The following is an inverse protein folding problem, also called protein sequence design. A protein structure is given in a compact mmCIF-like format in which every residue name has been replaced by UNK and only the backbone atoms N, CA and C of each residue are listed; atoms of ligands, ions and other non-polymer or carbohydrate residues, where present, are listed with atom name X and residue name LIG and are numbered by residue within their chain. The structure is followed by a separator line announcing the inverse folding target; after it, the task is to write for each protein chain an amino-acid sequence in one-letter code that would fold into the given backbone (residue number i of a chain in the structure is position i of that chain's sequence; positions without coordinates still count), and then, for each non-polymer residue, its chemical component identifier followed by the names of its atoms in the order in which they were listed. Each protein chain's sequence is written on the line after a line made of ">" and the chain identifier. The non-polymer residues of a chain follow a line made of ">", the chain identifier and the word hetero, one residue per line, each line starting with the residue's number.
data_IF_069563558605
#
_entry.id   IF_069563558605
#
_cell.length_a   1.000
_cell.length_b   1.000
_cell.length_c   1.000
_cell.angle_alpha   90.00
_cell.angle_beta   90.00
_cell.angle_gamma   90.00
#
_symmetry.space_group_name_H-M   'P 1'
#
loop_
_entity.id
_entity.type
_entity.pdbx_description
1 polymer ?
#
# COMPACT_ATOMS: atom_id res chain seq x y z
N UNK A 1 30.27 6.77 -0.33
CA UNK A 1 29.21 5.99 -0.61
C UNK A 1 28.63 4.87 0.20
N UNK A 2 28.40 4.91 1.42
CA UNK A 2 28.51 3.42 1.83
C UNK A 2 27.23 2.37 0.92
N UNK A 3 27.28 1.47 0.39
CA UNK A 3 26.48 0.09 0.05
C UNK A 3 25.00 1.07 1.16
N UNK A 4 23.80 0.93 0.75
CA UNK A 4 22.78 1.00 1.41
C UNK A 4 22.53 -0.43 2.31
N UNK A 5 22.22 -0.49 3.30
CA UNK A 5 21.80 -1.42 4.43
C UNK A 5 20.56 -2.10 3.59
N UNK A 6 20.35 -2.90 2.84
CA UNK A 6 19.47 -3.27 2.87
C UNK A 6 18.60 -3.98 4.58
N UNK A 7 17.39 -3.24 4.66
CA UNK A 7 17.20 -3.28 6.31
C UNK A 7 16.94 -4.99 6.41
N UNK A 8 17.08 -5.46 7.65
CA UNK A 8 17.28 -6.66 7.42
C UNK A 8 15.20 -6.73 7.90
N UNK A 9 15.01 -7.91 6.90
CA UNK A 9 13.73 -8.58 6.63
C UNK A 9 13.18 -8.81 7.77
N UNK A 10 12.01 -8.19 8.20
CA UNK A 10 11.13 -8.43 9.25
C UNK A 10 10.17 -9.91 9.29
N UNK A 11 9.79 -10.64 10.55
CA UNK A 11 9.44 -12.06 10.35
C UNK A 11 8.24 -11.66 9.85
N UNK A 12 7.52 -10.19 9.88
CA UNK A 12 6.26 -9.67 9.36
C UNK A 12 6.08 -9.38 7.96
N UNK A 13 7.41 -9.55 7.40
CA UNK A 13 7.36 -9.10 5.70
C UNK A 13 6.72 -10.51 5.25
N UNK A 14 4.82 -9.86 4.74
CA UNK A 14 4.35 -10.93 3.61
C UNK A 14 5.14 -11.16 2.06
N UNK A 15 5.56 -12.22 2.31
CA UNK A 15 6.77 -13.28 1.43
C UNK A 15 5.75 -13.14 0.32
N UNK A 16 5.36 -12.06 -0.81
CA UNK A 16 5.11 -12.18 -2.35
C UNK A 16 6.02 -13.52 -2.84
N UNK A 17 5.95 -14.77 -3.17
CA UNK A 17 6.21 -15.17 -3.63
C UNK A 17 6.31 -15.35 -5.28
N UNK A 18 5.20 -14.98 -5.72
CA UNK A 18 4.68 -14.85 -7.29
C UNK A 18 3.14 -14.19 -7.32
N UNK A 19 3.69 -13.18 -8.49
CA UNK A 19 2.38 -12.49 -8.96
C UNK A 19 1.86 -12.83 -10.31
N UNK A 20 1.10 -13.21 -10.73
CA UNK A 20 0.19 -13.00 -12.11
C UNK A 20 -0.61 -12.62 -11.85
N UNK A 21 -0.82 -11.88 -13.52
CA UNK A 21 -1.91 -11.19 -14.31
C UNK A 21 -2.93 -11.91 -14.96
N UNK A 22 -4.05 -12.44 -14.76
CA UNK A 22 -4.24 -13.46 -15.77
C UNK A 22 -5.85 -13.17 -15.53
N UNK A 23 -6.68 -13.99 -16.34
CA UNK A 23 -8.44 -14.06 -16.05
C UNK A 23 -8.48 -15.31 -14.77
N UNK A 24 -9.12 -14.89 -14.09
CA UNK A 24 -9.46 -14.98 -12.42
C UNK A 24 -10.82 -15.80 -12.83
N UNK A 25 -11.76 -16.92 -12.67
CA UNK A 25 -13.16 -16.92 -12.40
C UNK A 25 -13.68 -17.17 -11.33
N UNK A 26 -14.52 -16.37 -11.17
CA UNK A 26 -15.25 -16.20 -10.01
C UNK A 26 -14.77 -17.15 -8.73
N UNK A 27 -15.57 -18.12 -8.45
CA UNK A 27 -14.81 -19.75 -8.10
C UNK A 27 -13.54 -19.73 -7.31
N UNK A 28 -12.97 -18.63 -7.92
CA UNK A 28 -11.28 -18.54 -7.70
C UNK A 28 -11.25 -17.72 -6.50
N UNK A 29 -11.97 -16.45 -6.51
CA UNK A 29 -11.79 -15.49 -5.94
C UNK A 29 -12.93 -15.91 -4.08
N UNK A 30 -14.15 -16.53 -4.55
CA UNK A 30 -14.72 -17.16 -3.12
C UNK A 30 -13.73 -18.38 -2.85
N UNK A 31 -12.78 -19.16 -3.42
CA UNK A 31 -11.95 -19.96 -2.59
C UNK A 31 -10.64 -19.42 -2.33
N UNK A 32 -10.17 -18.23 -2.36
CA UNK A 32 -9.24 -17.32 -1.74
C UNK A 32 -9.29 -17.40 -0.54
N UNK A 33 -8.23 -17.03 0.24
CA UNK A 33 -7.77 -17.01 1.39
C UNK A 33 -7.67 -15.59 2.21
N UNK A 34 -7.61 -14.27 0.84
CA UNK A 34 -7.75 -13.51 0.88
C UNK A 34 -8.46 -12.54 -0.20
N UNK A 35 -9.09 -11.47 -0.06
CA UNK A 35 -9.44 -10.46 -0.90
C UNK A 35 -9.48 -9.41 -1.03
N UNK A 36 -9.23 -8.50 -1.55
CA UNK A 36 -9.00 -7.12 -1.55
C UNK A 36 -8.84 -6.12 -3.37
N UNK A 37 -9.24 -4.98 -2.63
CA UNK A 37 -9.33 -3.94 -3.75
C UNK A 37 -7.85 -3.04 -3.62
N UNK A 38 -7.23 -2.52 -5.01
CA UNK A 38 -6.58 -1.63 -4.53
C UNK A 38 -6.90 -0.54 -5.53
N UNK A 39 -6.91 0.70 -5.21
CA UNK A 39 -7.21 1.88 -5.15
C UNK A 39 -6.51 3.58 -5.06
N UNK A 40 -6.56 4.39 -5.87
CA UNK A 40 -5.49 5.57 -5.38
C UNK A 40 -5.93 6.38 -4.09
N UNK A 41 -7.48 6.15 -4.08
CA UNK A 41 -7.84 6.78 -2.57
C UNK A 41 -7.84 6.34 -1.38
N UNK A 42 -7.94 5.00 -1.65
CA UNK A 42 -8.25 4.30 -0.19
C UNK A 42 -6.66 2.91 0.42
N UNK A 43 -5.79 2.98 -1.15
CA UNK A 43 -5.03 2.30 -1.18
C UNK A 43 -4.99 0.69 -1.05
N UNK A 44 -5.56 -0.23 -0.47
CA UNK A 44 -6.07 -1.31 -0.44
C UNK A 44 -7.55 -1.54 0.97
N UNK A 45 -8.43 -2.03 0.01
CA UNK A 45 -9.73 -1.95 0.41
C UNK A 45 -10.01 -3.62 0.96
N UNK A 46 -10.27 -4.19 2.02
CA UNK A 46 -10.18 -5.60 2.39
C UNK A 46 -11.96 -6.15 1.58
N UNK A 47 -12.20 -7.07 0.75
CA UNK A 47 -13.37 -7.15 0.60
C UNK A 47 -13.66 -9.14 1.61
N UNK A 48 -14.96 -8.89 2.24
CA UNK A 48 -15.06 -9.61 2.90
C UNK A 48 -15.81 -10.98 2.64
N UNK A 49 -16.89 -10.48 1.22
CA UNK A 49 -17.75 -11.21 1.29
C UNK A 49 -18.19 -10.89 -0.45
N UNK A 50 -18.33 -12.01 -1.33
CA UNK A 50 -19.00 -11.68 -2.76
C UNK A 50 -20.81 -12.24 -2.77
N UNK A 51 -22.04 -11.27 -2.56
CA UNK A 51 -22.49 -11.79 -3.43
C UNK A 51 -23.47 -12.50 -2.09
N UNK A 52 -23.08 -11.99 -0.68
CA UNK A 52 -23.32 -12.63 0.80
C UNK A 52 -22.45 -14.03 1.00
N UNK A 53 -21.84 -14.70 0.01
CA UNK A 53 -20.97 -15.69 0.37
C UNK A 53 -19.35 -15.30 1.16
N UNK A 54 -19.40 -15.73 2.24
CA UNK A 54 -18.08 -14.82 2.96
C UNK A 54 -16.54 -15.61 2.03
N UNK A 55 -15.88 -14.75 1.82
CA UNK A 55 -14.10 -15.48 1.27
C UNK A 55 -13.71 -15.52 2.82
N UNK A 56 -13.30 -16.81 2.73
CA UNK A 56 -12.61 -17.21 3.92
C UNK A 56 -13.43 -17.01 5.29
N UNK A 57 -12.86 -16.95 6.12
CA UNK A 57 -13.45 -16.43 7.47
C UNK A 57 -14.07 -15.23 7.96
N UNK A 58 -14.40 -13.93 6.73
CA UNK A 58 -15.24 -13.20 6.53
C UNK A 58 -14.07 -11.76 7.23
N UNK A 59 -13.29 -12.43 7.03
CA UNK A 59 -12.05 -11.12 8.44
C UNK A 59 -11.49 -10.85 7.11
N UNK A 60 -10.64 -9.56 7.77
CA UNK A 60 -9.41 -9.64 6.98
C UNK A 60 -7.92 -9.70 7.32
N UNK A 61 -7.72 -10.49 6.65
CA UNK A 61 -6.43 -11.17 6.60
C UNK A 61 -5.06 -10.54 6.84
N UNK A 62 -3.85 -11.08 7.47
CA UNK A 62 -2.90 -10.47 7.85
C UNK A 62 -1.65 -9.71 6.43
N UNK A 63 -1.89 -10.46 5.59
CA UNK A 63 -1.43 -10.14 3.89
C UNK A 63 -1.87 -8.69 3.63
N UNK A 64 -3.32 -8.60 3.55
CA UNK A 64 -4.27 -7.14 3.26
C UNK A 64 -3.69 -6.37 4.28
N UNK A 65 -3.79 -6.48 5.26
CA UNK A 65 -3.12 -5.36 6.50
C UNK A 65 -1.44 -4.93 6.46
N UNK A 66 -0.61 -5.95 5.96
CA UNK A 66 0.47 -5.77 5.98
C UNK A 66 0.57 -5.23 4.61
N UNK A 67 0.14 -4.88 3.25
CA UNK A 67 0.18 -4.08 1.84
C UNK A 67 -0.25 -3.24 2.39
N UNK A 68 -1.55 -2.67 3.06
CA UNK A 68 -2.07 -1.32 3.45
C UNK A 68 -1.00 -0.54 4.39
N UNK A 69 -0.21 -1.62 5.50
CA UNK A 69 0.55 -0.39 6.07
C UNK A 69 1.95 -0.13 5.09
N UNK A 70 2.49 -1.33 4.33
CA UNK A 70 3.12 -0.86 3.35
C UNK A 70 3.01 0.36 2.71
N UNK A 71 1.86 0.05 1.84
CA UNK A 71 1.41 1.47 1.00
C UNK A 71 1.24 2.70 1.56
N UNK A 72 0.97 2.97 2.82
CA UNK A 72 0.96 3.86 3.27
C UNK A 72 2.06 4.49 4.52
N UNK A 73 3.39 3.54 4.60
CA UNK A 73 4.40 3.95 5.07
C UNK A 73 5.06 4.26 3.26
N UNK A 74 5.09 3.64 2.24
CA UNK A 74 5.50 4.28 1.12
C UNK A 74 4.47 5.85 0.19
N UNK A 75 3.68 6.14 1.16
CA UNK A 75 3.70 7.23 1.05
C UNK A 75 3.97 8.74 1.53
N UNK A 76 5.25 8.24 2.53
CA UNK A 76 5.64 9.35 3.27
C UNK A 76 6.82 10.06 2.25
N UNK A 77 6.91 11.26 2.74
CA UNK A 77 7.98 11.77 2.34
C UNK A 77 9.67 11.23 2.03
N UNK A 78 10.32 10.88 1.31
CA UNK A 78 11.39 10.66 1.43
C UNK A 78 12.20 11.93 2.58
N UNK A 79 13.28 11.04 2.92
CA UNK A 79 13.90 12.49 4.22
C UNK A 79 14.71 13.12 3.10
N UNK A 80 14.80 14.57 3.59
CA UNK A 80 15.35 15.82 3.26
C UNK A 80 17.16 15.29 1.86
N UNK A 81 16.93 15.11 0.99
CA UNK A 81 18.50 15.25 0.32
C UNK A 81 18.30 13.32 -0.08
N UNK A 82 17.31 12.87 -0.22
CA UNK A 82 17.07 11.14 -0.44
C UNK A 82 15.84 11.72 -1.57
N UNK A 83 16.53 10.95 -3.45
CA UNK A 83 15.83 10.82 -4.07
C UNK A 83 15.23 9.72 -4.63
N UNK A 84 13.96 9.93 -4.58
CA UNK A 84 12.60 9.02 -4.61
C UNK A 84 12.42 8.48 -6.08
N UNK A 85 12.43 7.42 -6.46
CA UNK A 85 12.11 6.93 -8.30
C UNK A 85 10.63 6.55 -7.94
N UNK A 86 9.70 6.68 -7.02
CA UNK A 86 8.31 6.71 -6.90
C UNK A 86 7.18 7.54 -6.31
N UNK A 87 8.13 8.92 -5.89
CA UNK A 87 7.27 10.09 -5.26
C UNK A 87 8.40 11.29 -5.42
N UNK A 88 7.56 11.93 -6.08
CA UNK A 88 8.41 13.16 -6.04
C UNK A 88 7.48 14.32 -5.18
N UNK A 89 8.72 15.27 -4.55
CA UNK A 89 7.74 16.39 -3.65
C UNK A 89 7.39 17.56 -4.63
N UNK A 90 6.19 17.53 -3.97
CA UNK A 90 5.79 18.28 -4.66
C UNK A 90 6.22 20.02 -3.67
N UNK A 91 7.03 20.81 -4.49
CA UNK A 91 7.76 21.86 -4.10
C UNK A 91 6.49 23.25 -3.90
N UNK A 92 5.68 22.99 -2.97
CA UNK A 92 4.61 24.03 -2.39
C UNK A 92 5.23 25.43 -2.78
N UNK A 93 6.42 25.51 -2.76
CA UNK A 93 7.17 26.76 -2.12
C UNK A 93 6.94 27.50 -0.56
N UNK A 94 6.85 29.22 -0.83
CA UNK A 94 5.77 30.03 0.11
C UNK A 94 4.45 30.36 -0.35
N UNK A 95 4.12 29.69 -1.11
CA UNK A 95 2.45 30.47 -1.83
C UNK A 95 1.53 29.68 -0.96
N UNK A 96 1.83 28.36 -0.50
CA UNK A 96 0.74 28.29 0.64
C UNK A 96 0.74 29.54 1.50
N UNK A 97 0.41 30.68 1.38
CA UNK A 97 0.05 31.79 1.98
C UNK A 97 0.52 31.72 3.22
N UNK A 98 1.55 32.15 3.76
CA UNK A 98 2.52 32.89 4.79
C UNK A 98 1.56 33.82 5.13
N UNK A 99 0.68 33.67 5.74
CA UNK A 99 -0.63 34.51 7.08
C UNK A 99 0.45 36.07 7.40
N UNK A 100 2.22 35.40 7.56
CA UNK A 100 2.98 37.01 7.66
C UNK A 100 2.79 38.31 6.71
N UNK A 101 2.82 37.55 5.37
CA UNK A 101 2.92 38.20 4.08
C UNK A 101 1.67 38.77 3.92
N UNK A 102 0.40 39.15 4.69
CA UNK A 102 -0.48 39.91 4.70
C UNK A 102 -0.43 41.26 5.35
N UNK A 103 0.28 41.85 5.40
CA UNK A 103 0.31 43.11 6.46
C UNK A 103 0.78 44.09 5.07
#
# INVERSE_FOLDING_TARGET
>A
MGPLQERARSPDDVIVANVQQRKLHISEVLAAKECFLVCTTFTIVPVRSVNDEPIADRKTGLTTLALHYMLDNDMLPPPVGVYSSRHIQVPYGYMTGMRSQLV
#
